data_IF_363253891389
#
_entry.id   IF_363253891389
#
_cell.length_a   1.000
_cell.length_b   1.000
_cell.length_c   1.000
_cell.angle_alpha   90.00
_cell.angle_beta   90.00
_cell.angle_gamma   90.00
#
_symmetry.space_group_name_H-M   'P 1'
#
loop_
_entity.id
_entity.type
_entity.pdbx_description
1 polymer ?
#
# COMPACT_ATOMS: atom_id res chain seq x y z
N UNK A 1 32.77 -7.98 2.09
CA UNK A 1 32.27 -9.03 3.02
C UNK A 1 30.68 -8.68 2.23
N UNK A 2 30.39 -10.08 1.62
CA UNK A 2 28.93 -9.90 0.58
C UNK A 2 27.82 -10.45 2.18
N UNK A 3 26.90 -9.50 2.33
CA UNK A 3 26.09 -9.75 3.66
C UNK A 3 24.88 -10.63 2.71
N UNK A 4 25.58 -12.11 3.02
CA UNK A 4 23.89 -12.71 2.45
C UNK A 4 22.94 -12.60 3.22
N UNK A 5 21.85 -11.63 2.96
CA UNK A 5 20.47 -11.72 3.36
C UNK A 5 19.98 -12.60 3.43
N UNK A 6 19.62 -12.80 5.05
CA UNK A 6 18.65 -14.34 5.67
C UNK A 6 18.00 -13.87 4.91
N UNK A 7 17.00 -15.16 4.54
CA UNK A 7 15.27 -15.75 3.81
C UNK A 7 14.69 -14.33 4.46
N UNK A 8 14.60 -13.62 6.05
CA UNK A 8 13.97 -13.17 6.87
C UNK A 8 14.27 -11.36 6.45
N UNK A 9 15.09 -10.76 6.05
CA UNK A 9 15.50 -9.60 5.76
C UNK A 9 15.96 -9.62 4.12
N UNK A 10 15.11 -10.58 3.62
CA UNK A 10 14.60 -10.16 2.28
C UNK A 10 13.34 -10.25 2.00
N UNK A 11 12.50 -10.96 2.93
CA UNK A 11 11.31 -11.14 3.22
C UNK A 11 11.06 -9.17 3.84
N UNK A 12 11.31 -9.18 5.01
CA UNK A 12 11.54 -7.61 5.59
C UNK A 12 11.43 -6.63 4.40
N UNK A 13 12.22 -6.68 3.66
CA UNK A 13 12.66 -5.71 2.71
C UNK A 13 11.29 -5.57 1.85
N UNK A 14 10.92 -6.65 1.39
CA UNK A 14 10.18 -6.84 0.35
C UNK A 14 8.93 -6.18 1.04
N UNK A 15 8.17 -6.83 2.31
CA UNK A 15 7.59 -5.95 2.91
C UNK A 15 7.53 -4.60 2.78
N UNK A 16 8.49 -4.13 3.09
CA UNK A 16 8.65 -2.47 3.35
C UNK A 16 8.43 -1.60 1.80
N UNK A 17 9.10 -2.81 1.03
CA UNK A 17 9.12 -1.96 -0.27
C UNK A 17 7.16 -2.17 -0.85
N UNK A 18 6.57 -2.74 -0.51
CA UNK A 18 5.07 -3.19 -0.92
C UNK A 18 4.48 -2.00 0.16
N UNK A 19 4.77 -1.98 1.55
CA UNK A 19 4.17 -0.89 2.09
C UNK A 19 4.45 0.60 1.89
N UNK A 20 5.27 1.01 1.30
CA UNK A 20 6.01 2.59 0.70
C UNK A 20 5.11 2.77 -0.57
N UNK A 21 4.85 1.38 -1.16
CA UNK A 21 4.57 1.69 -2.55
C UNK A 21 2.78 2.15 -2.33
N UNK A 22 2.22 0.94 -1.48
CA UNK A 22 0.90 1.03 -1.31
C UNK A 22 0.21 2.51 -0.14
N UNK A 23 1.54 3.03 0.54
CA UNK A 23 1.29 4.36 0.99
C UNK A 23 1.37 5.59 -0.79
N UNK A 24 2.09 5.77 -1.36
CA UNK A 24 2.16 6.37 -2.35
C UNK A 24 0.82 5.94 -3.38
N UNK A 25 0.31 4.84 -3.57
CA UNK A 25 -0.73 4.46 -4.17
C UNK A 25 -2.19 5.08 -3.65
N UNK A 26 -1.96 4.87 -2.28
CA UNK A 26 -3.58 5.65 -1.30
C UNK A 26 -3.31 7.17 -1.14
N UNK A 27 -1.86 7.87 -0.99
CA UNK A 27 -1.95 9.15 -1.36
C UNK A 27 -2.37 9.85 -2.69
N UNK A 28 -2.21 9.41 -3.61
CA UNK A 28 -2.62 9.90 -5.09
C UNK A 28 -4.13 9.58 -5.37
N UNK A 29 -4.61 8.40 -4.56
CA UNK A 29 -5.65 7.85 -5.09
C UNK A 29 -6.59 8.98 -4.11
N UNK A 30 -6.51 9.56 -2.89
CA UNK A 30 -6.97 10.80 -2.66
C UNK A 30 -6.31 11.66 -2.74
N UNK A 31 -5.80 12.00 -3.67
CA UNK A 31 -5.38 13.71 -4.59
C UNK A 31 -6.04 13.82 -5.35
N UNK A 32 -6.70 15.36 -5.84
CA UNK A 32 -7.39 15.60 -6.52
C UNK A 32 -6.04 16.59 -7.82
N UNK A 33 -6.90 16.54 -8.57
CA UNK A 33 -6.06 16.98 -9.52
C UNK A 33 -6.59 18.72 -9.69
N UNK A 34 -5.55 19.72 -10.27
CA UNK A 34 -6.45 21.13 -10.71
C UNK A 34 -7.59 20.87 -11.44
N UNK A 35 -7.59 19.80 -12.31
CA UNK A 35 -8.97 20.00 -13.50
C UNK A 35 -10.34 18.97 -12.75
N UNK A 36 -10.08 18.90 -11.33
CA UNK A 36 -10.94 18.22 -10.50
C UNK A 36 -11.09 16.37 -10.39
N UNK A 37 -10.49 16.06 -11.33
CA UNK A 37 -10.58 14.84 -11.17
C UNK A 37 -9.12 14.13 -10.07
N UNK A 38 -10.13 12.92 -9.60
CA UNK A 38 -8.23 12.05 -8.98
C UNK A 38 -7.31 11.37 -9.12
N UNK A 39 -6.06 11.95 -9.14
CA UNK A 39 -5.26 11.69 -9.64
C UNK A 39 -5.13 10.22 -10.22
N UNK A 40 -5.14 9.21 -9.32
CA UNK A 40 -5.84 7.75 -9.31
C UNK A 40 -7.13 7.43 -8.83
N UNK A 41 -7.76 6.23 -9.20
CA UNK A 41 -8.47 5.98 -9.32
C UNK A 41 -8.61 4.70 -7.91
N UNK A 42 -9.60 5.26 -7.03
CA UNK A 42 -9.67 4.77 -5.77
C UNK A 42 -9.88 2.89 -6.03
N UNK A 43 -10.80 3.17 -6.95
CA UNK A 43 -11.27 1.49 -7.49
C UNK A 43 -10.17 0.37 -8.03
N UNK A 44 -9.27 1.43 -8.92
CA UNK A 44 -8.25 0.60 -9.51
C UNK A 44 -7.47 0.30 -8.08
N UNK A 45 -6.89 1.04 -7.50
CA UNK A 45 -5.82 0.82 -6.03
C UNK A 45 -6.67 -0.11 -4.85
N UNK A 46 -8.04 -0.33 -5.00
CA UNK A 46 -8.35 -1.67 -4.45
C UNK A 46 -7.99 -2.33 -4.81
N UNK A 47 -8.88 -2.40 -6.28
CA UNK A 47 -8.33 -4.28 -7.02
C UNK A 47 -6.95 -4.15 -7.24
N UNK A 48 -6.02 -3.56 -6.82
CA UNK A 48 -4.84 -3.90 -7.57
C UNK A 48 -4.27 -3.91 -6.04
N UNK A 49 -4.39 -3.89 -4.99
CA UNK A 49 -3.86 -4.17 -4.02
C UNK A 49 -4.54 -5.45 -2.97
N UNK A 50 -5.77 -5.70 -3.39
CA UNK A 50 -6.75 -6.50 -3.08
C UNK A 50 -5.79 -7.79 -3.14
N UNK A 51 -6.06 -9.09 -2.55
CA UNK A 51 -5.75 -10.30 -2.65
C UNK A 51 -3.88 -9.89 -2.42
N UNK A 52 -3.41 -8.53 -2.30
CA UNK A 52 -2.15 -8.92 -2.27
C UNK A 52 -1.66 -8.26 -0.78
N UNK A 53 -2.54 -7.40 -0.03
CA UNK A 53 -2.21 -7.11 1.48
C UNK A 53 -2.40 -8.61 2.58
N UNK A 54 -1.29 -8.72 3.24
CA UNK A 54 -1.60 -9.60 4.47
C UNK A 54 -2.49 -8.87 5.52
N UNK A 55 -3.54 -9.63 5.59
CA UNK A 55 -4.77 -9.80 6.59
C UNK A 55 -5.90 -8.40 5.98
N UNK A 56 -5.88 -8.63 4.68
CA UNK A 56 -7.27 -8.01 4.45
C UNK A 56 -8.41 -7.86 5.02
N UNK A 57 -8.94 -8.75 6.16
CA UNK A 57 -9.32 -9.21 6.44
C UNK A 57 -9.88 -8.21 7.68
N UNK A 58 -8.80 -7.50 7.98
CA UNK A 58 -8.74 -6.57 9.21
C UNK A 58 -8.96 -5.35 8.42
N UNK A 59 -8.89 -4.96 7.23
CA UNK A 59 -9.09 -3.83 6.33
C UNK A 59 -10.57 -3.69 6.68
N UNK A 60 -11.11 -1.61 7.05
CA UNK A 60 -12.50 -1.73 6.56
C UNK A 60 -12.35 -1.79 5.15
N UNK A 61 -13.62 -2.00 4.85
CA UNK A 61 -14.18 -1.58 3.16
C UNK A 61 -13.81 -0.46 2.18
N UNK A 62 -13.49 0.40 2.76
CA UNK A 62 -13.12 1.76 1.86
C UNK A 62 -11.45 2.11 3.09
N UNK A 63 -10.83 0.80 2.91
CA UNK A 63 -8.91 1.50 4.20
C UNK A 63 -8.37 2.15 3.25
N UNK A 64 -8.91 2.77 1.83
CA UNK A 64 -7.76 3.71 0.95
C UNK A 64 -8.07 5.16 1.92
N UNK A 65 -9.24 5.81 2.50
CA UNK A 65 -9.47 6.71 2.96
C UNK A 65 -9.20 7.11 4.63
N UNK A 66 -8.62 5.57 4.93
CA UNK A 66 -7.41 5.91 6.23
C UNK A 66 -6.40 5.40 5.90
N UNK A 67 -5.30 6.18 5.27
CA UNK A 67 -3.78 5.54 5.43
C UNK A 67 -3.45 5.71 6.46
N UNK A 68 -3.16 6.08 7.91
CA UNK A 68 -3.39 5.73 8.99
C UNK A 68 -3.18 4.35 9.68
N UNK A 69 -4.48 3.48 8.80
CA UNK A 69 -4.90 2.05 9.60
C UNK A 69 -3.39 1.03 9.05
N UNK A 70 -3.12 1.49 7.37
CA UNK A 70 -2.22 0.54 7.43
C UNK A 70 -0.44 0.43 7.30
N UNK A 71 -0.49 1.43 8.93
CA UNK A 71 1.05 1.28 9.61
C UNK A 71 0.75 0.07 10.93
N UNK A 72 1.00 -1.09 10.54
CA UNK A 72 0.78 -2.05 11.29
C UNK A 72 1.83 -3.09 10.45
N UNK A 73 3.09 -2.85 10.72
CA UNK A 73 4.56 -3.30 10.13
C UNK A 73 5.59 -3.26 11.32
#
# INVERSE_FOLDING_TARGET
GRRCSTTTEIHNRWVRLRNDRLEVDCFLANKTSSAGRKLVSPTLVLQTWSRVLNEEDKLPEDWLREPKVLVGI
#
